data_IF_435967372763
#
_entry.id   IF_435967372763
#
_cell.length_a   1.000
_cell.length_b   1.000
_cell.length_c   1.000
_cell.angle_alpha   90.00
_cell.angle_beta   90.00
_cell.angle_gamma   90.00
#
_symmetry.space_group_name_H-M   'P 1'
#
loop_
_entity.id
_entity.type
_entity.pdbx_description
1 polymer ?
#
# COMPACT_ATOMS: atom_id res chain seq x y z
N UNK A 1 17.70 6.07 -15.14
CA UNK A 1 17.52 5.94 -13.13
C UNK A 1 16.43 5.93 -12.81
N UNK A 2 16.25 4.82 -12.22
CA UNK A 2 14.77 4.44 -11.73
C UNK A 2 14.29 5.63 -11.04
N UNK A 3 13.01 5.92 -11.41
CA UNK A 3 11.80 7.00 -10.50
C UNK A 3 10.66 6.13 -9.77
N UNK A 4 10.92 6.68 -8.52
CA UNK A 4 9.54 5.53 -7.51
C UNK A 4 9.59 6.88 -6.74
N UNK A 5 8.13 7.05 -7.14
CA UNK A 5 6.96 8.26 -6.23
C UNK A 5 6.14 7.17 -5.29
N UNK A 6 6.39 8.03 -3.84
CA UNK A 6 6.00 7.13 -2.97
C UNK A 6 4.74 7.75 -2.26
N UNK A 7 3.57 7.03 -1.71
CA UNK A 7 2.68 7.42 -1.16
C UNK A 7 2.38 7.55 0.03
N UNK A 8 2.69 8.29 1.26
CA UNK A 8 2.27 7.67 2.58
C UNK A 8 1.47 9.01 3.63
N UNK A 9 0.85 7.81 4.30
CA UNK A 9 -0.21 8.91 5.28
C UNK A 9 0.41 9.14 6.57
N UNK A 10 1.49 8.86 7.20
CA UNK A 10 2.53 8.94 8.27
C UNK A 10 3.78 9.00 8.10
N UNK A 11 4.03 10.07 9.02
CA UNK A 11 5.60 10.53 9.19
C UNK A 11 6.40 9.63 9.74
N UNK A 12 5.82 8.53 10.28
CA UNK A 12 7.18 7.51 10.82
C UNK A 12 7.66 6.70 10.06
N UNK A 13 6.77 6.66 8.81
CA UNK A 13 6.97 5.67 7.75
C UNK A 13 7.49 6.54 6.73
N UNK A 14 7.23 7.47 6.51
CA UNK A 14 8.40 8.52 5.30
C UNK A 14 9.64 8.53 6.09
N UNK A 15 9.80 8.91 6.91
CA UNK A 15 11.06 9.49 7.83
C UNK A 15 11.83 7.98 7.37
N UNK A 16 11.80 7.09 7.63
CA UNK A 16 12.43 5.49 7.38
C UNK A 16 12.67 4.94 6.14
N UNK A 17 11.32 4.98 5.17
CA UNK A 17 11.29 3.63 4.41
C UNK A 17 12.43 4.20 3.41
N UNK A 18 12.30 5.23 2.90
CA UNK A 18 13.07 5.81 1.60
C UNK A 18 14.41 5.08 1.86
N UNK A 19 15.27 4.68 3.04
CA UNK A 19 16.44 4.63 3.53
C UNK A 19 16.07 3.01 3.01
N UNK A 20 15.02 2.39 3.59
CA UNK A 20 15.36 0.83 3.70
C UNK A 20 15.35 0.22 1.57
N UNK A 21 14.54 1.48 1.08
CA UNK A 21 14.39 1.04 0.02
C UNK A 21 16.04 1.17 -0.90
N UNK A 22 16.58 2.75 -0.59
CA UNK A 22 18.15 2.71 -1.18
C UNK A 22 19.08 1.64 -0.56
N UNK A 23 19.13 1.15 0.77
CA UNK A 23 19.73 0.13 1.48
C UNK A 23 19.78 -0.88 0.40
N UNK A 24 18.07 -1.69 0.26
CA UNK A 24 17.75 -2.65 -0.63
C UNK A 24 18.44 -2.85 -2.19
N UNK A 25 18.00 -1.82 -2.63
CA UNK A 25 18.81 -1.70 -4.13
C UNK A 25 19.54 -0.64 -4.74
N UNK A 26 20.42 -1.56 -5.45
CA UNK A 26 22.00 -1.29 -5.17
C UNK A 26 21.70 -0.19 -6.63
N UNK A 27 21.27 -0.20 -7.19
CA UNK A 27 21.10 0.95 -8.59
C UNK A 27 20.63 2.43 -8.29
N UNK A 28 21.46 3.56 -8.99
CA UNK A 28 21.08 4.89 -8.80
C UNK A 28 19.20 5.01 -8.75
N UNK A 29 18.50 5.62 -7.48
CA UNK A 29 17.14 5.79 -7.47
C UNK A 29 16.69 7.45 -7.32
N UNK A 30 16.04 7.87 -8.13
CA UNK A 30 15.15 9.03 -8.04
C UNK A 30 14.01 8.33 -6.95
N UNK A 31 14.08 9.20 -5.65
CA UNK A 31 13.13 8.98 -5.05
C UNK A 31 12.26 10.30 -4.81
N UNK A 32 10.94 10.26 -4.55
CA UNK A 32 10.31 11.31 -4.55
C UNK A 32 9.31 11.00 -3.55
N UNK A 33 8.07 12.16 -2.39
CA UNK A 33 7.18 11.26 -1.59
C UNK A 33 5.69 12.12 -1.43
N UNK A 34 5.25 11.93 -1.77
CA UNK A 34 3.50 12.51 -1.30
C UNK A 34 2.87 11.83 0.14
N UNK A 35 2.97 13.10 1.40
CA UNK A 35 2.75 12.54 2.58
C UNK A 35 1.23 12.95 2.86
N UNK A 36 -0.21 12.30 2.59
CA UNK A 36 -1.31 12.73 3.22
C UNK A 36 -1.97 12.39 4.46
N UNK A 37 -1.31 12.82 5.48
CA UNK A 37 -1.99 12.73 6.52
C UNK A 37 -3.50 12.69 6.44
N UNK A 38 -4.00 13.37 6.09
CA UNK A 38 -5.74 13.23 6.15
C UNK A 38 -6.45 12.20 5.58
N UNK A 39 -5.94 11.10 5.08
CA UNK A 39 -6.23 9.83 4.37
C UNK A 39 -6.50 9.10 5.77
N UNK A 40 -5.36 8.89 6.76
CA UNK A 40 -4.96 8.22 7.84
C UNK A 40 -6.26 8.77 8.93
N UNK A 41 -6.07 10.14 9.27
CA UNK A 41 -6.50 10.73 10.30
C UNK A 41 -8.31 10.69 10.02
N UNK A 42 -8.53 10.92 9.09
CA UNK A 42 -10.41 11.08 8.40
C UNK A 42 -10.69 9.49 8.96
N UNK A 43 -10.04 8.41 8.05
CA UNK A 43 -10.62 7.09 8.40
C UNK A 43 -10.76 6.60 9.73
N UNK A 44 -9.74 6.84 10.61
CA UNK A 44 -9.62 7.16 12.05
C UNK A 44 -10.89 7.48 12.82
N UNK A 45 -11.38 8.87 12.46
CA UNK A 45 -12.16 9.82 13.19
C UNK A 45 -13.88 9.01 12.37
N UNK A 46 -14.08 8.07 11.21
CA UNK A 46 -15.03 7.80 10.91
C UNK A 46 -14.74 6.20 11.14
N UNK A 47 -13.94 5.65 11.82
CA UNK A 47 -13.76 4.07 12.07
C UNK A 47 -13.91 3.30 10.53
N UNK A 48 -14.12 4.01 9.54
CA UNK A 48 -13.73 3.64 8.02
C UNK A 48 -13.13 4.52 7.01
N UNK A 49 -13.02 4.07 5.89
CA UNK A 49 -12.55 4.78 4.51
C UNK A 49 -13.57 5.21 3.69
N UNK A 50 -13.38 6.71 4.31
CA UNK A 50 -14.94 7.08 3.62
C UNK A 50 -14.97 7.78 2.15
N UNK A 51 -16.02 8.01 1.40
CA UNK A 51 -16.06 8.32 -0.02
C UNK A 51 -15.16 9.16 -0.45
N UNK A 52 -14.78 10.31 0.31
CA UNK A 52 -14.35 11.29 0.07
C UNK A 52 -12.36 11.43 0.39
N UNK A 53 -12.25 10.06 1.42
CA UNK A 53 -11.35 9.58 1.31
C UNK A 53 -10.87 8.42 -0.11
N UNK A 54 -11.66 8.22 -0.64
CA UNK A 54 -11.23 7.54 -1.85
C UNK A 54 -11.09 8.58 -3.08
N UNK A 55 -11.69 9.37 -3.07
CA UNK A 55 -11.84 10.53 -4.15
C UNK A 55 -10.16 11.26 -3.63
N UNK A 56 -9.78 11.71 -2.35
CA UNK A 56 -8.45 12.14 -1.75
C UNK A 56 -7.29 10.97 -2.33
N UNK A 57 -7.42 10.19 -2.26
CA UNK A 57 -6.59 8.78 -2.74
C UNK A 57 -6.29 8.98 -4.15
N UNK A 58 -7.21 8.99 -4.81
CA UNK A 58 -7.20 8.77 -6.28
C UNK A 58 -6.67 10.69 -6.81
N UNK A 59 -7.00 11.40 -6.41
CA UNK A 59 -6.19 12.59 -6.63
C UNK A 59 -4.51 12.31 -6.31
N UNK A 60 -4.45 11.67 -5.03
CA UNK A 60 -3.02 11.87 -4.82
C UNK A 60 -2.21 10.78 -5.30
N UNK A 61 -3.10 9.93 -6.09
CA UNK A 61 -2.07 9.03 -6.76
C UNK A 61 -1.77 9.45 -8.39
N UNK A 62 -2.92 10.55 -8.66
CA UNK A 62 -2.86 11.47 -10.04
C UNK A 62 -1.49 12.20 -10.07
N UNK A 63 -1.87 12.78 -9.02
CA UNK A 63 -0.45 13.90 -8.56
C UNK A 63 1.13 12.98 -8.26
N UNK A 64 1.20 12.20 -7.99
CA UNK A 64 1.89 10.95 -8.46
C UNK A 64 2.44 10.57 -9.60
N UNK A 65 1.21 10.09 -10.09
CA UNK A 65 1.49 9.28 -11.89
C UNK A 65 2.16 11.13 -12.32
N UNK A 66 1.63 12.15 -12.32
CA UNK A 66 1.95 13.23 -12.86
C UNK A 66 3.40 13.53 -13.02
N UNK A 67 4.10 12.85 -12.10
CA UNK A 67 5.81 13.28 -11.64
C UNK A 67 6.46 11.74 -12.74
N UNK A 68 5.82 11.28 -13.53
CA UNK A 68 6.11 10.06 -14.48
C UNK A 68 6.79 9.12 -13.69
N UNK A 69 7.36 8.71 -12.79
CA UNK A 69 8.04 7.71 -11.94
C UNK A 69 7.78 6.17 -12.93
N UNK A 70 8.72 5.50 -13.09
CA UNK A 70 8.73 3.83 -13.16
C UNK A 70 7.44 3.58 -11.99
N UNK A 71 7.14 3.59 -11.18
CA UNK A 71 6.59 3.01 -10.28
C UNK A 71 5.92 3.58 -8.95
N UNK A 72 4.52 3.76 -8.63
CA UNK A 72 3.85 4.57 -7.32
C UNK A 72 3.96 3.47 -6.25
N UNK A 73 4.44 3.76 -5.42
CA UNK A 73 4.76 2.94 -3.71
C UNK A 73 3.71 3.13 -2.85
N UNK A 74 2.83 2.83 -2.85
CA UNK A 74 2.05 3.05 -1.39
C UNK A 74 2.46 2.35 -0.21
N UNK A 75 1.96 2.94 0.88
CA UNK A 75 3.10 2.34 2.06
C UNK A 75 1.81 2.30 3.24
N UNK A 76 0.43 2.66 3.09
CA UNK A 76 -0.34 2.22 4.04
C UNK A 76 -1.57 0.92 3.76
N UNK A 77 -1.08 -0.02 4.40
CA UNK A 77 -1.44 -1.45 4.33
C UNK A 77 -3.55 -1.18 4.43
N UNK A 78 -3.48 -0.25 5.45
CA UNK A 78 -5.19 0.38 5.53
C UNK A 78 -5.70 0.94 4.00
N UNK A 79 -4.91 1.50 3.12
CA UNK A 79 -5.38 2.08 1.68
C UNK A 79 -5.27 0.58 0.52
N UNK A 80 -5.02 -0.59 0.96
CA UNK A 80 -4.66 -1.03 -0.44
C UNK A 80 -5.94 -2.00 -1.19
N UNK A 81 -6.61 -1.96 -0.12
CA UNK A 81 -8.03 -2.53 -1.01
C UNK A 81 -8.91 -1.42 -1.96
N UNK A 82 -8.35 0.26 -1.80
CA UNK A 82 -8.87 1.07 -2.74
C UNK A 82 -7.59 1.22 -3.43
N UNK A 83 -6.59 0.95 -3.57
CA UNK A 83 -5.40 1.34 -4.69
C UNK A 83 -6.11 0.23 -5.41
N UNK A 84 -6.01 -1.10 -5.28
CA UNK A 84 -6.52 -2.40 -5.65
C UNK A 84 -7.62 -2.09 -6.65
N UNK A 85 -8.51 -1.35 -6.00
CA UNK A 85 -9.94 -1.12 -7.23
C UNK A 85 -9.54 0.63 -8.37
N UNK A 86 -8.60 1.09 -8.18
CA UNK A 86 -8.24 1.98 -8.33
C UNK A 86 -7.15 1.72 -9.55
N UNK A 87 -6.20 0.39 -9.07
CA UNK A 87 -5.06 -0.06 -10.32
C UNK A 87 -5.05 0.14 -11.85
N UNK A 88 -6.38 -0.34 -12.11
CA UNK A 88 -6.94 -0.36 -13.29
C UNK A 88 -6.73 1.02 -14.50
N UNK A 89 -6.62 2.14 -13.67
CA UNK A 89 -7.39 3.64 -13.93
C UNK A 89 -6.00 4.05 -14.43
N UNK A 90 -5.00 3.29 -14.28
CA UNK A 90 -3.36 4.15 -13.82
C UNK A 90 -2.87 3.18 -15.09
N UNK A 91 -1.96 3.80 -16.12
CA UNK A 91 -1.01 2.90 -16.66
C UNK A 91 0.66 3.26 -15.47
N UNK A 92 0.85 3.74 -14.76
CA UNK A 92 2.05 3.34 -14.27
C UNK A 92 1.67 2.52 -12.78
N UNK A 93 2.47 1.27 -12.91
CA UNK A 93 2.57 0.37 -12.05
C UNK A 93 2.13 0.95 -10.40
N UNK A 94 1.53 0.39 -9.80
CA UNK A 94 1.42 0.89 -8.71
C UNK A 94 1.01 -0.36 -6.84
N UNK A 95 2.22 -0.26 -6.49
CA UNK A 95 2.05 -1.44 -5.74
C UNK A 95 1.88 -1.09 -4.43
N UNK A 96 1.43 -1.61 -3.38
CA UNK A 96 1.57 -1.40 -1.62
C UNK A 96 2.28 -2.39 -1.20
N UNK A 97 2.66 -1.53 0.13
CA UNK A 97 3.81 -2.29 0.57
C UNK A 97 3.31 -3.41 1.36
N UNK A 98 2.24 -3.98 1.45
CA UNK A 98 1.86 -5.55 1.63
C UNK A 98 1.89 -6.38 0.99
N UNK A 99 2.23 -6.05 -0.25
CA UNK A 99 1.66 -6.58 -1.73
C UNK A 99 2.31 -8.07 -1.70
N UNK A 100 3.95 -8.01 -1.20
CA UNK A 100 4.81 -8.88 -1.12
C UNK A 100 4.57 -9.98 0.18
N UNK A 101 4.06 -9.14 1.12
CA UNK A 101 4.17 -10.02 2.64
C UNK A 101 2.97 -10.86 2.37
N UNK A 102 1.79 -10.65 2.13
CA UNK A 102 0.65 -11.53 1.76
C UNK A 102 0.79 -12.60 0.90
N UNK A 103 1.50 -12.13 -0.19
CA UNK A 103 1.64 -12.93 -1.29
C UNK A 103 2.75 -13.99 -0.57
N UNK A 104 4.03 -14.31 -0.07
CA UNK A 104 4.67 -14.83 0.69
C UNK A 104 4.36 -15.24 1.89
N UNK A 105 3.56 -15.08 2.41
CA UNK A 105 2.59 -15.44 4.01
C UNK A 105 1.65 -16.83 3.22
N UNK A 106 1.07 -16.30 2.07
CA UNK A 106 0.04 -17.46 1.62
C UNK A 106 1.15 -18.30 1.19
N UNK A 107 2.09 -18.19 0.54
CA UNK A 107 2.86 -19.09 -0.31
C UNK A 107 3.39 -20.45 0.73
N UNK A 108 3.99 -19.61 1.90
CA UNK A 108 4.72 -20.69 3.05
C UNK A 108 3.72 -20.95 4.05
N UNK A 109 2.46 -20.44 4.09
CA UNK A 109 2.02 -21.28 5.51
C UNK A 109 0.51 -21.10 5.35
N UNK A 110 -0.26 -22.47 5.92
CA UNK A 110 -1.36 -22.43 5.84
C UNK A 110 -2.31 -22.13 6.85
N UNK A 111 -1.37 -21.23 8.34
CA UNK A 111 -2.11 -20.64 9.31
C UNK A 111 -1.41 -19.02 9.55
N UNK A 112 -2.18 -18.26 9.46
CA UNK A 112 -1.36 -17.06 9.36
C UNK A 112 -1.93 -16.00 10.92
N UNK A 113 -1.33 -15.47 11.58
CA UNK A 113 -1.83 -14.44 12.37
C UNK A 113 -1.70 -12.78 11.69
N UNK A 114 -2.47 -12.38 12.11
CA UNK A 114 -2.67 -11.15 11.67
C UNK A 114 -2.43 -10.46 12.82
N UNK A 115 -1.45 -9.44 13.43
CA UNK A 115 -1.24 -8.04 14.07
C UNK A 115 -0.82 -6.93 13.27
N UNK A 116 -2.09 -6.21 13.60
CA UNK A 116 -1.92 -4.63 13.23
C UNK A 116 -2.11 -3.37 14.31
N UNK A 117 -1.28 -2.41 13.97
CA UNK A 117 -1.62 -0.73 14.76
C UNK A 117 -2.52 -0.19 14.79
N UNK A 118 -3.77 -0.43 14.41
CA UNK A 118 -4.51 0.33 14.16
C UNK A 118 -5.91 -0.67 13.45
N UNK A 119 -7.07 -0.78 14.22
CA UNK A 119 -8.32 -1.60 13.84
C UNK A 119 -8.64 -1.78 12.46
N UNK A 120 -8.19 -0.45 11.71
CA UNK A 120 -8.78 -0.09 10.49
C UNK A 120 -7.84 -0.79 9.36
N UNK A 121 -7.01 -1.66 9.60
CA UNK A 121 -5.71 -2.11 8.94
C UNK A 121 -6.00 -3.69 8.87
N UNK A 122 -6.21 -4.40 10.05
CA UNK A 122 -6.80 -6.10 10.33
C UNK A 122 -7.93 -6.61 9.22
N UNK A 123 -8.97 -5.70 8.61
CA UNK A 123 -10.10 -6.00 7.76
C UNK A 123 -9.44 -5.99 5.86
N UNK A 124 -8.48 -5.02 5.55
CA UNK A 124 -8.13 -5.21 4.90
C UNK A 124 -7.00 -6.02 4.17
N UNK A 125 -6.05 -6.31 5.70
CA UNK A 125 -5.18 -7.50 5.30
C UNK A 125 -5.57 -8.63 5.25
N UNK A 126 -6.49 -8.92 5.93
CA UNK A 126 -7.40 -10.22 5.83
C UNK A 126 -8.12 -10.59 4.81
N UNK A 127 -8.67 -9.39 4.02
CA UNK A 127 -9.02 -9.57 2.47
C UNK A 127 -7.97 -9.96 1.60
N UNK A 128 -6.90 -9.12 1.94
CA UNK A 128 -5.66 -9.16 0.99
C UNK A 128 -5.41 -10.87 0.99
N UNK A 129 -4.94 -11.57 2.43
CA UNK A 129 -4.58 -12.70 2.55
C UNK A 129 -5.49 -13.65 1.74
N UNK A 130 -6.91 -13.61 2.24
CA UNK A 130 -7.57 -14.28 1.37
C UNK A 130 -7.54 -14.32 -0.30
N UNK A 131 -7.75 -13.01 -0.68
CA UNK A 131 -7.07 -12.58 -1.85
C UNK A 131 -6.37 -13.46 -3.27
N UNK A 132 -5.17 -13.23 -2.60
CA UNK A 132 -4.17 -14.15 -2.07
C UNK A 132 -4.10 -15.26 -2.19
N UNK A 133 -4.66 -16.01 -1.07
CA UNK A 133 -5.18 -17.49 -1.10
C UNK A 133 -5.58 -17.89 -2.75
N UNK A 134 -7.06 -17.30 -2.85
CA UNK A 134 -7.19 -17.57 -3.96
C UNK A 134 -6.75 -17.31 -5.15
N UNK A 135 -6.01 -16.68 -5.62
CA UNK A 135 -4.97 -16.33 -6.77
C UNK A 135 -3.64 -17.79 -6.66
N UNK A 136 -3.21 -18.20 -5.40
CA UNK A 136 -2.38 -19.14 -5.87
C UNK A 136 -3.33 -20.45 -5.33
N UNK A 137 -4.95 -20.81 -5.60
CA UNK A 137 -5.27 -21.93 -5.06
C UNK A 137 -4.92 -22.76 -3.97
N UNK A 138 -4.85 -22.07 -2.80
CA UNK A 138 -4.55 -22.45 -1.75
C UNK A 138 -5.97 -22.29 -0.64
N UNK A 139 -6.07 -22.81 0.68
CA UNK A 139 -6.71 -22.65 1.76
C UNK A 139 -5.54 -21.78 2.19
N UNK A 140 -6.07 -21.48 3.32
CA UNK A 140 -5.27 -20.49 5.01
C UNK A 140 -6.66 -20.56 5.71
N UNK A 141 -6.01 -20.52 6.88
CA UNK A 141 -6.98 -19.91 8.48
C UNK A 141 -5.91 -18.46 8.40
N UNK A 142 -6.81 -17.82 9.17
CA UNK A 142 -6.38 -16.35 9.17
C UNK A 142 -7.26 -16.13 10.31
#
# INVERSE_FOLDING_TARGET
>A
MNKITMLHTVKSVYSTFEQSVRDSIKSPLEITSLVDEFLVTNAEKYGFFPPVNRQKLYLDLLSAKLEAPDIIVVTCSSLTPFVTELKSSFDTPIICIDDETCYQAVKKYKKIGVIATAPTTIQPTLSKLESEAKKQNKEIEV
#
